data_IF_077004861958
#
_entry.id   IF_077004861958
#
_cell.length_a   1.000
_cell.length_b   1.000
_cell.length_c   1.000
_cell.angle_alpha   90.00
_cell.angle_beta   90.00
_cell.angle_gamma   90.00
#
_symmetry.space_group_name_H-M   'P 1'
#
loop_
_entity.id
_entity.type
_entity.pdbx_description
1 polymer ?
2 non-polymer ?
3 non-polymer ?
4 water ?
#
# COMPACT_ATOMS: atom_id res chain seq x y z
N UNK A 1 7.58 11.63 -13.71
CA UNK A 1 8.87 11.73 -12.97
C UNK A 1 9.27 10.42 -12.32
N UNK A 2 10.27 10.49 -11.45
CA UNK A 2 10.75 9.33 -10.72
C UNK A 2 10.71 9.66 -9.23
N UNK A 3 10.04 8.80 -8.47
CA UNK A 3 9.89 9.00 -7.04
C UNK A 3 10.60 7.92 -6.21
N UNK A 4 11.48 8.34 -5.30
CA UNK A 4 12.19 7.39 -4.46
C UNK A 4 11.33 7.08 -3.23
N UNK A 5 11.67 6.02 -2.51
CA UNK A 5 10.85 5.62 -1.36
C UNK A 5 11.45 5.82 0.03
N UNK A 6 12.43 6.70 0.14
CA UNK A 6 13.04 6.99 1.44
C UNK A 6 11.96 7.57 2.34
N UNK A 7 11.06 8.33 1.73
CA UNK A 7 9.97 8.96 2.44
C UNK A 7 8.66 8.50 1.80
N UNK A 8 7.54 8.67 2.50
CA UNK A 8 6.26 8.29 1.96
C UNK A 8 6.11 9.02 0.62
N UNK A 9 5.64 8.32 -0.43
CA UNK A 9 5.46 8.93 -1.76
C UNK A 9 4.21 9.78 -1.88
N UNK A 10 4.28 10.99 -1.34
CA UNK A 10 3.15 11.91 -1.37
C UNK A 10 3.16 12.78 -2.62
N UNK A 11 1.98 13.00 -3.18
CA UNK A 11 1.84 13.83 -4.36
C UNK A 11 0.60 14.71 -4.21
N UNK A 12 0.56 15.78 -4.99
CA UNK A 12 -0.57 16.70 -4.96
C UNK A 12 -1.59 16.24 -5.98
N UNK A 13 -2.85 16.20 -5.58
CA UNK A 13 -3.90 15.78 -6.50
C UNK A 13 -4.99 16.84 -6.47
N UNK A 14 -5.77 16.90 -7.53
CA UNK A 14 -6.86 17.85 -7.58
C UNK A 14 -8.15 17.07 -7.87
N UNK A 15 -9.12 17.22 -6.98
CA UNK A 15 -10.41 16.56 -7.11
C UNK A 15 -11.49 17.49 -6.58
N UNK A 16 -12.63 17.52 -7.27
CA UNK A 16 -13.72 18.38 -6.86
C UNK A 16 -13.29 19.83 -6.77
N UNK A 17 -12.35 20.21 -7.64
CA UNK A 17 -11.84 21.57 -7.63
C UNK A 17 -10.88 21.83 -6.49
N UNK A 18 -10.72 20.85 -5.59
CA UNK A 18 -9.82 20.99 -4.45
C UNK A 18 -8.48 20.29 -4.59
N UNK A 19 -7.45 20.92 -4.05
CA UNK A 19 -6.08 20.39 -4.09
C UNK A 19 -5.78 19.66 -2.79
N UNK A 20 -5.23 18.45 -2.91
CA UNK A 20 -4.89 17.65 -1.74
C UNK A 20 -3.60 16.87 -1.91
N UNK A 21 -3.08 16.35 -0.81
CA UNK A 21 -1.87 15.53 -0.85
C UNK A 21 -2.29 14.10 -0.60
N UNK A 22 -1.92 13.21 -1.53
CA UNK A 22 -2.25 11.81 -1.39
C UNK A 22 -0.99 10.95 -1.55
N UNK A 23 -1.11 9.72 -1.05
CA UNK A 23 -0.03 8.73 -1.11
C UNK A 23 -0.20 7.84 -2.35
N UNK A 24 0.88 7.61 -3.09
CA UNK A 24 0.83 6.74 -4.27
C UNK A 24 1.08 5.35 -3.72
N UNK A 25 0.01 4.56 -3.68
CA UNK A 25 0.02 3.23 -3.07
C UNK A 25 -0.19 2.03 -4.01
N UNK A 26 0.91 1.40 -4.42
CA UNK A 26 0.82 0.25 -5.30
C UNK A 26 0.12 -0.93 -4.62
N UNK A 27 0.00 -0.88 -3.30
CA UNK A 27 -0.65 -1.95 -2.55
C UNK A 27 -2.17 -1.83 -2.42
N UNK A 28 -2.71 -0.69 -2.77
CA UNK A 28 -4.15 -0.46 -2.68
C UNK A 28 -4.81 -0.75 -4.03
N UNK A 29 -5.83 -1.61 -4.03
CA UNK A 29 -6.54 -1.95 -5.27
C UNK A 29 -7.43 -0.78 -5.69
N UNK A 30 -7.93 -0.07 -4.69
CA UNK A 30 -8.81 1.08 -4.90
C UNK A 30 -8.18 2.36 -4.36
N UNK A 31 -8.85 3.46 -4.65
CA UNK A 31 -8.45 4.79 -4.21
C UNK A 31 -9.42 5.19 -3.10
N UNK A 32 -8.88 5.55 -1.95
CA UNK A 32 -9.69 5.95 -0.81
C UNK A 32 -9.28 7.33 -0.31
N UNK A 33 -10.24 8.24 -0.28
CA UNK A 33 -9.97 9.59 0.16
C UNK A 33 -10.66 9.93 1.46
N UNK A 34 -10.14 10.94 2.15
CA UNK A 34 -10.71 11.38 3.41
C UNK A 34 -12.14 11.86 3.17
N UNK A 35 -12.93 11.86 4.23
CA UNK A 35 -14.31 12.31 4.15
C UNK A 35 -14.41 13.68 3.49
N UNK A 36 -15.27 13.79 2.48
CA UNK A 36 -15.47 15.04 1.75
C UNK A 36 -16.82 14.97 1.06
N UNK A 37 -17.44 16.13 0.87
CA UNK A 37 -18.78 16.18 0.26
C UNK A 37 -18.88 16.27 -1.25
N UNK A 38 -18.53 15.19 -1.91
CA UNK A 38 -18.63 15.14 -3.36
C UNK A 38 -20.09 15.04 -3.77
N UNK A 39 -20.44 15.72 -4.86
CA UNK A 39 -21.83 15.66 -5.31
C UNK A 39 -22.01 14.39 -6.14
N UNK A 40 -23.26 13.98 -6.33
CA UNK A 40 -23.52 12.78 -7.10
C UNK A 40 -24.05 11.64 -6.26
N UNK A 41 -24.57 10.62 -6.94
CA UNK A 41 -25.09 9.46 -6.25
C UNK A 41 -23.91 8.54 -5.95
N UNK A 42 -24.01 7.76 -4.89
CA UNK A 42 -22.95 6.85 -4.50
C UNK A 42 -23.52 5.56 -3.95
N UNK A 43 -22.66 4.54 -3.87
CA UNK A 43 -23.05 3.24 -3.34
C UNK A 43 -22.27 2.91 -2.07
N UNK A 44 -22.94 2.32 -1.07
CA UNK A 44 -22.31 1.95 0.20
C UNK A 44 -21.35 0.80 -0.08
N UNK A 45 -20.22 0.77 0.63
CA UNK A 45 -19.27 -0.32 0.42
C UNK A 45 -18.32 -0.57 1.58
N UNK A 46 -17.84 -1.80 1.66
CA UNK A 46 -16.92 -2.22 2.70
C UNK A 46 -15.58 -2.59 2.10
N UNK A 47 -14.51 -1.98 2.59
CA UNK A 47 -13.17 -2.28 2.11
C UNK A 47 -12.33 -2.69 3.31
N UNK A 48 -11.45 -3.65 3.11
CA UNK A 48 -10.61 -4.10 4.20
C UNK A 48 -9.15 -3.73 4.04
N UNK A 49 -8.53 -3.35 5.15
CA UNK A 49 -7.12 -3.01 5.15
C UNK A 49 -6.46 -3.84 6.24
N UNK A 50 -5.27 -3.46 6.66
CA UNK A 50 -4.53 -4.19 7.69
C UNK A 50 -5.25 -4.39 9.03
N UNK A 51 -6.01 -3.41 9.49
CA UNK A 51 -6.68 -3.55 10.77
C UNK A 51 -8.17 -3.82 10.73
N UNK A 52 -8.66 -4.35 9.62
CA UNK A 52 -10.08 -4.59 9.49
C UNK A 52 -10.76 -3.89 8.35
N UNK A 53 -12.10 -3.84 8.42
CA UNK A 53 -12.89 -3.21 7.37
C UNK A 53 -13.47 -1.87 7.80
N UNK A 54 -13.71 -0.99 6.83
CA UNK A 54 -14.32 0.30 7.12
C UNK A 54 -15.41 0.51 6.09
N UNK A 55 -16.41 1.30 6.46
CA UNK A 55 -17.51 1.57 5.55
C UNK A 55 -17.14 2.81 4.75
N UNK A 56 -17.32 2.72 3.43
CA UNK A 56 -17.01 3.83 2.55
C UNK A 56 -18.12 4.09 1.54
N UNK A 57 -18.08 5.28 0.95
CA UNK A 57 -19.07 5.65 -0.06
C UNK A 57 -18.35 5.64 -1.40
N UNK A 58 -18.86 4.84 -2.33
CA UNK A 58 -18.26 4.74 -3.64
C UNK A 58 -18.85 5.68 -4.69
N UNK A 59 -18.01 6.54 -5.25
CA UNK A 59 -18.42 7.47 -6.30
C UNK A 59 -17.73 7.06 -7.60
N UNK A 60 -18.48 6.98 -8.69
CA UNK A 60 -17.91 6.60 -9.97
C UNK A 60 -17.67 7.78 -10.89
N UNK A 61 -16.81 7.56 -11.89
CA UNK A 61 -16.47 8.57 -12.90
C UNK A 61 -16.15 9.94 -12.32
N UNK A 62 -15.20 9.99 -11.40
CA UNK A 62 -14.82 11.26 -10.81
C UNK A 62 -13.51 11.72 -11.46
N UNK A 63 -13.50 12.90 -12.11
CA UNK A 63 -12.24 13.33 -12.71
C UNK A 63 -11.28 13.77 -11.62
N UNK A 64 -10.05 13.28 -11.71
CA UNK A 64 -9.03 13.61 -10.73
C UNK A 64 -7.70 13.83 -11.43
N UNK A 65 -6.97 14.84 -10.98
CA UNK A 65 -5.66 15.14 -11.55
C UNK A 65 -4.59 14.76 -10.54
N UNK A 66 -3.67 13.89 -10.96
CA UNK A 66 -2.61 13.42 -10.10
C UNK A 66 -1.28 13.97 -10.56
N UNK A 67 -0.77 14.96 -9.84
CA UNK A 67 0.51 15.56 -10.17
C UNK A 67 0.53 16.00 -11.64
N UNK A 68 -0.49 16.75 -12.04
CA UNK A 68 -0.59 17.23 -13.42
C UNK A 68 -0.91 16.19 -14.49
N UNK A 69 -1.46 15.06 -14.07
CA UNK A 69 -1.84 14.00 -15.00
C UNK A 69 -3.32 13.68 -14.83
N UNK A 70 -4.09 13.86 -15.90
CA UNK A 70 -5.51 13.61 -15.84
C UNK A 70 -5.86 12.14 -15.76
N UNK A 71 -6.91 11.84 -14.99
CA UNK A 71 -7.41 10.49 -14.81
C UNK A 71 -8.85 10.58 -14.32
N UNK A 72 -9.64 9.55 -14.58
CA UNK A 72 -11.02 9.55 -14.15
C UNK A 72 -11.42 8.16 -13.73
N UNK A 73 -12.01 8.04 -12.55
CA UNK A 73 -12.41 6.73 -12.09
C UNK A 73 -13.20 6.70 -10.80
N UNK A 74 -13.25 5.52 -10.22
CA UNK A 74 -13.96 5.31 -8.97
C UNK A 74 -13.11 5.78 -7.81
N UNK A 75 -13.75 6.43 -6.85
CA UNK A 75 -13.07 6.88 -5.64
C UNK A 75 -13.99 6.54 -4.46
N UNK A 76 -13.41 5.93 -3.44
CA UNK A 76 -14.15 5.56 -2.24
C UNK A 76 -13.90 6.66 -1.22
N UNK A 77 -14.93 7.08 -0.52
CA UNK A 77 -14.77 8.13 0.49
C UNK A 77 -15.18 7.57 1.85
N UNK A 78 -14.29 7.69 2.81
CA UNK A 78 -14.56 7.17 4.14
C UNK A 78 -13.60 7.71 5.18
N UNK A 79 -13.73 7.26 6.43
CA UNK A 79 -12.86 7.72 7.52
C UNK A 79 -11.46 7.10 7.41
N UNK A 80 -10.66 7.55 6.46
CA UNK A 80 -9.31 7.03 6.30
C UNK A 80 -8.34 8.07 6.84
N UNK A 81 -7.27 7.63 7.52
CA UNK A 81 -6.30 8.59 8.06
C UNK A 81 -5.57 9.37 6.96
N UNK A 82 -5.44 8.79 5.78
CA UNK A 82 -4.77 9.48 4.68
C UNK A 82 -5.39 9.18 3.32
N UNK A 83 -5.19 10.10 2.38
CA UNK A 83 -5.71 9.91 1.04
C UNK A 83 -4.82 8.87 0.33
N UNK A 84 -5.45 7.87 -0.25
CA UNK A 84 -4.72 6.82 -0.93
C UNK A 84 -5.07 6.67 -2.41
N UNK A 85 -4.07 6.81 -3.27
CA UNK A 85 -4.29 6.65 -4.70
C UNK A 85 -3.92 5.21 -5.01
N UNK A 86 -4.91 4.41 -5.43
CA UNK A 86 -4.67 3.00 -5.72
C UNK A 86 -4.36 2.66 -7.17
N UNK A 87 -4.21 1.37 -7.45
CA UNK A 87 -3.89 0.91 -8.79
C UNK A 87 -4.91 1.32 -9.85
N UNK A 88 -6.18 1.38 -9.48
CA UNK A 88 -7.21 1.75 -10.44
C UNK A 88 -6.87 3.08 -11.11
N UNK A 89 -6.28 4.00 -10.36
CA UNK A 89 -5.92 5.27 -10.94
C UNK A 89 -4.45 5.33 -11.40
N UNK A 90 -3.58 4.61 -10.70
CA UNK A 90 -2.16 4.61 -11.08
C UNK A 90 -1.97 4.06 -12.48
N UNK A 91 -2.75 3.06 -12.84
CA UNK A 91 -2.65 2.47 -14.18
C UNK A 91 -2.95 3.53 -15.23
N UNK A 92 -3.90 4.41 -14.95
CA UNK A 92 -4.27 5.46 -15.90
C UNK A 92 -3.18 6.47 -16.21
N UNK A 93 -2.31 6.77 -15.25
CA UNK A 93 -1.24 7.73 -15.53
C UNK A 93 0.08 7.04 -15.85
N UNK A 94 -0.03 5.80 -16.34
CA UNK A 94 1.14 5.02 -16.72
C UNK A 94 2.22 4.86 -15.66
N UNK A 95 1.79 4.72 -14.41
CA UNK A 95 2.72 4.57 -13.31
C UNK A 95 3.27 3.15 -13.19
N UNK A 96 4.59 3.03 -13.09
CA UNK A 96 5.22 1.72 -12.96
C UNK A 96 6.16 1.67 -11.75
N UNK A 97 6.56 0.45 -11.41
CA UNK A 97 7.46 0.19 -10.30
C UNK A 97 8.74 -0.35 -10.94
N UNK A 98 9.88 0.25 -10.64
CA UNK A 98 11.13 -0.22 -11.25
C UNK A 98 12.28 -0.48 -10.28
N UNK A 99 13.03 -1.53 -10.56
CA UNK A 99 14.21 -1.89 -9.75
C UNK A 99 15.02 -2.96 -10.48
N UNK B 1 13.62 -4.93 -13.18
CA UNK B 1 12.42 -5.09 -14.02
C UNK B 1 11.44 -3.94 -13.84
N UNK B 2 10.58 -3.73 -14.85
CA UNK B 2 9.57 -2.70 -14.77
C UNK B 2 8.22 -3.40 -14.58
N UNK B 3 7.52 -3.03 -13.52
CA UNK B 3 6.24 -3.66 -13.20
C UNK B 3 5.06 -2.70 -13.37
N UNK B 4 4.08 -3.13 -14.18
CA UNK B 4 2.88 -2.33 -14.43
C UNK B 4 1.87 -2.66 -13.34
N UNK B 5 0.87 -1.81 -13.18
CA UNK B 5 -0.09 -2.02 -12.11
C UNK B 5 -1.52 -2.45 -12.45
N UNK B 6 -1.72 -3.06 -13.62
CA UNK B 6 -3.05 -3.52 -14.00
C UNK B 6 -3.45 -4.70 -13.12
N UNK B 7 -2.46 -5.42 -12.65
CA UNK B 7 -2.66 -6.55 -11.76
C UNK B 7 -1.88 -6.22 -10.48
N UNK B 8 -2.19 -6.92 -9.39
CA UNK B 8 -1.47 -6.69 -8.14
C UNK B 8 0.01 -7.00 -8.35
N UNK B 9 0.90 -6.10 -7.89
CA UNK B 9 2.34 -6.31 -8.03
C UNK B 9 2.88 -7.35 -7.06
N UNK B 10 2.65 -8.62 -7.37
CA UNK B 10 3.11 -9.73 -6.54
C UNK B 10 4.45 -10.29 -6.98
N UNK B 11 5.27 -10.67 -6.01
CA UNK B 11 6.56 -11.24 -6.30
C UNK B 11 6.81 -12.40 -5.37
N UNK B 12 7.80 -13.21 -5.72
CA UNK B 12 8.17 -14.35 -4.92
C UNK B 12 9.33 -13.91 -4.03
N UNK B 13 9.24 -14.22 -2.75
CA UNK B 13 10.29 -13.86 -1.82
C UNK B 13 10.78 -15.15 -1.18
N UNK B 14 12.02 -15.13 -0.71
CA UNK B 14 12.57 -16.29 -0.07
C UNK B 14 13.03 -15.85 1.31
N UNK B 15 12.59 -16.55 2.33
CA UNK B 15 12.94 -16.19 3.69
C UNK B 15 12.95 -17.43 4.58
N UNK B 16 14.03 -17.57 5.35
CA UNK B 16 14.16 -18.73 6.22
C UNK B 16 14.34 -19.99 5.41
N UNK B 17 14.65 -19.83 4.13
CA UNK B 17 14.83 -20.97 3.24
C UNK B 17 13.46 -21.44 2.79
N UNK B 18 12.50 -20.52 2.83
CA UNK B 18 11.12 -20.81 2.45
C UNK B 18 10.68 -19.86 1.34
N UNK B 19 9.79 -20.32 0.48
CA UNK B 19 9.29 -19.49 -0.62
C UNK B 19 7.89 -18.99 -0.33
N UNK B 20 7.67 -17.72 -0.64
CA UNK B 20 6.37 -17.10 -0.43
C UNK B 20 6.08 -16.04 -1.46
N UNK B 21 4.81 -15.62 -1.49
CA UNK B 21 4.34 -14.60 -2.41
C UNK B 21 4.08 -13.35 -1.60
N UNK B 22 4.46 -12.20 -2.14
CA UNK B 22 4.25 -10.95 -1.41
C UNK B 22 3.90 -9.81 -2.36
N UNK B 23 3.31 -8.78 -1.79
CA UNK B 23 2.88 -7.62 -2.54
C UNK B 23 3.86 -6.45 -2.39
N UNK B 24 4.27 -5.85 -3.50
CA UNK B 24 5.18 -4.68 -3.46
C UNK B 24 4.23 -3.53 -3.12
N UNK B 25 4.39 -2.99 -1.91
CA UNK B 25 3.48 -1.98 -1.40
C UNK B 25 4.15 -0.67 -0.99
N UNK B 26 4.05 0.34 -1.85
CA UNK B 26 4.67 1.63 -1.58
C UNK B 26 3.95 2.43 -0.50
N UNK B 27 2.72 2.04 -0.17
CA UNK B 27 1.96 2.74 0.85
C UNK B 27 2.22 2.22 2.25
N UNK B 28 2.96 1.11 2.35
CA UNK B 28 3.29 0.51 3.63
C UNK B 28 4.68 0.96 4.08
N UNK B 29 4.79 1.54 5.27
CA UNK B 29 6.10 1.98 5.77
C UNK B 29 6.96 0.77 6.08
N UNK B 30 6.33 -0.28 6.58
CA UNK B 30 7.07 -1.47 6.95
C UNK B 30 6.63 -2.72 6.20
N UNK B 31 7.40 -3.78 6.42
CA UNK B 31 7.18 -5.08 5.82
C UNK B 31 6.52 -5.98 6.87
N UNK B 32 5.40 -6.58 6.50
CA UNK B 32 4.68 -7.47 7.39
C UNK B 32 4.29 -8.75 6.67
N UNK B 33 4.58 -9.87 7.30
CA UNK B 33 4.26 -11.17 6.72
C UNK B 33 3.26 -11.93 7.56
N UNK B 34 2.60 -12.88 6.93
CA UNK B 34 1.61 -13.71 7.61
C UNK B 34 2.34 -14.48 8.70
N UNK B 35 1.62 -14.87 9.74
CA UNK B 35 2.20 -15.61 10.84
C UNK B 35 3.05 -16.77 10.38
N UNK B 36 4.25 -16.89 10.95
CA UNK B 36 5.16 -17.97 10.61
C UNK B 36 6.31 -17.96 11.63
N UNK B 37 7.11 -19.03 11.63
CA UNK B 37 8.22 -19.11 12.57
C UNK B 37 9.50 -18.57 11.98
N UNK B 38 10.11 -17.62 12.69
CA UNK B 38 11.36 -17.04 12.25
C UNK B 38 12.36 -17.20 13.39
N UNK B 39 13.56 -17.70 13.08
CA UNK B 39 14.56 -17.88 14.14
C UNK B 39 14.97 -16.53 14.70
N UNK B 40 15.46 -16.52 15.93
CA UNK B 40 15.87 -15.28 16.55
C UNK B 40 14.87 -14.82 17.59
N UNK B 41 15.16 -13.68 18.19
CA UNK B 41 14.29 -13.11 19.21
C UNK B 41 13.37 -12.06 18.59
N UNK B 42 12.18 -11.93 19.14
CA UNK B 42 11.23 -10.95 18.65
C UNK B 42 10.66 -10.11 19.78
N UNK B 43 10.23 -8.90 19.44
CA UNK B 43 9.66 -7.99 20.41
C UNK B 43 8.25 -7.60 19.97
N UNK B 44 7.30 -7.55 20.92
CA UNK B 44 5.91 -7.19 20.60
C UNK B 44 5.83 -5.76 20.07
N UNK B 45 5.02 -5.56 19.04
CA UNK B 45 4.84 -4.24 18.47
C UNK B 45 3.45 -4.12 17.88
N UNK B 46 3.01 -2.89 17.64
CA UNK B 46 1.71 -2.66 17.05
C UNK B 46 1.78 -1.67 15.91
N UNK B 47 1.11 -2.02 14.82
CA UNK B 47 1.08 -1.16 13.64
C UNK B 47 -0.38 -0.89 13.28
N UNK B 48 -0.62 0.20 12.60
CA UNK B 48 -1.98 0.52 12.23
C UNK B 48 -2.12 0.94 10.79
N UNK B 49 -3.35 0.85 10.30
CA UNK B 49 -3.63 1.25 8.95
C UNK B 49 -5.12 1.42 8.79
N UNK B 50 -5.62 1.11 7.59
CA UNK B 50 -7.04 1.19 7.32
C UNK B 50 -7.66 0.07 8.12
N UNK B 51 -8.73 0.39 8.83
CA UNK B 51 -9.39 -0.63 9.64
C UNK B 51 -8.93 -0.55 11.08
N UNK B 52 -7.67 -0.21 11.31
CA UNK B 52 -7.21 -0.12 12.69
C UNK B 52 -5.83 -0.69 12.97
N UNK B 53 -5.56 -0.97 14.24
CA UNK B 53 -4.27 -1.50 14.70
C UNK B 53 -4.26 -3.00 14.96
N UNK B 54 -3.12 -3.63 14.73
CA UNK B 54 -2.95 -5.06 14.99
C UNK B 54 -1.65 -5.30 15.74
N UNK B 55 -1.54 -6.44 16.40
CA UNK B 55 -0.33 -6.79 17.15
C UNK B 55 0.59 -7.69 16.35
N UNK B 56 1.86 -7.29 16.24
CA UNK B 56 2.82 -8.06 15.48
C UNK B 56 4.10 -8.37 16.27
N UNK B 57 4.90 -9.30 15.75
CA UNK B 57 6.18 -9.67 16.35
C UNK B 57 7.21 -8.99 15.47
N UNK B 58 8.21 -8.33 16.05
CA UNK B 58 9.23 -7.67 15.26
C UNK B 58 10.57 -8.41 15.28
N UNK B 59 11.03 -8.81 14.09
CA UNK B 59 12.31 -9.49 13.96
C UNK B 59 13.26 -8.55 13.23
N UNK B 60 14.46 -8.35 13.77
CA UNK B 60 15.43 -7.47 13.14
C UNK B 60 16.50 -8.21 12.33
N UNK B 61 17.11 -7.47 11.40
CA UNK B 61 18.14 -7.98 10.52
C UNK B 61 17.88 -9.36 9.92
N UNK B 62 16.71 -9.53 9.31
CA UNK B 62 16.35 -10.78 8.67
C UNK B 62 16.71 -10.68 7.19
N UNK B 63 17.43 -11.67 6.66
CA UNK B 63 17.82 -11.67 5.25
C UNK B 63 16.64 -12.17 4.42
N UNK B 64 16.32 -11.45 3.35
CA UNK B 64 15.23 -11.84 2.51
C UNK B 64 15.54 -11.52 1.06
N UNK B 65 15.21 -12.46 0.19
CA UNK B 65 15.45 -12.31 -1.22
C UNK B 65 14.14 -11.93 -1.91
N UNK B 66 14.15 -10.81 -2.61
CA UNK B 66 12.96 -10.33 -3.29
C UNK B 66 13.12 -10.35 -4.80
N UNK B 67 12.52 -11.35 -5.43
CA UNK B 67 12.57 -11.46 -6.88
C UNK B 67 14.04 -11.42 -7.32
N UNK B 68 14.91 -12.10 -6.58
CA UNK B 68 16.32 -12.14 -6.91
C UNK B 68 17.24 -11.13 -6.23
N UNK B 69 16.67 -10.08 -5.66
CA UNK B 69 17.47 -9.04 -5.00
C UNK B 69 17.52 -9.22 -3.50
N UNK B 70 18.72 -9.15 -2.94
CA UNK B 70 18.91 -9.32 -1.50
C UNK B 70 18.68 -8.08 -0.66
N UNK B 71 18.10 -8.30 0.51
CA UNK B 71 17.83 -7.23 1.45
C UNK B 71 17.98 -7.82 2.84
N UNK B 72 18.31 -6.98 3.80
CA UNK B 72 18.46 -7.42 5.18
C UNK B 72 17.88 -6.30 6.03
N UNK B 73 16.75 -6.56 6.68
CA UNK B 73 16.14 -5.54 7.48
C UNK B 73 15.10 -6.07 8.44
N UNK B 74 14.29 -5.17 8.98
CA UNK B 74 13.24 -5.51 9.93
C UNK B 74 12.04 -6.14 9.25
N UNK B 75 11.58 -7.25 9.81
CA UNK B 75 10.43 -7.96 9.29
C UNK B 75 9.40 -8.13 10.40
N UNK B 76 8.15 -7.77 10.12
CA UNK B 76 7.08 -7.90 11.11
C UNK B 76 6.19 -9.10 10.74
N UNK B 77 5.78 -9.87 11.74
CA UNK B 77 4.94 -11.03 11.50
C UNK B 77 3.69 -10.95 12.36
N UNK B 78 2.53 -11.17 11.74
CA UNK B 78 1.30 -11.12 12.49
C UNK B 78 0.09 -11.43 11.64
N UNK B 79 -1.12 -11.19 12.19
CA UNK B 79 -2.40 -11.44 11.50
C UNK B 79 -2.67 -10.49 10.34
N UNK B 80 -1.79 -10.48 9.34
CA UNK B 80 -1.97 -9.64 8.17
C UNK B 80 -2.79 -10.39 7.12
N UNK B 81 -3.63 -9.67 6.36
CA UNK B 81 -4.45 -10.32 5.33
C UNK B 81 -3.57 -10.88 4.22
N UNK B 82 -2.42 -10.24 4.00
CA UNK B 82 -1.53 -10.64 2.93
C UNK B 82 -0.09 -10.19 3.21
N UNK B 83 0.88 -10.88 2.63
CA UNK B 83 2.29 -10.50 2.81
C UNK B 83 2.56 -9.21 2.06
N UNK B 84 3.20 -8.27 2.75
CA UNK B 84 3.48 -6.96 2.19
C UNK B 84 4.95 -6.54 2.34
N UNK B 85 5.58 -6.16 1.24
CA UNK B 85 6.96 -5.70 1.29
C UNK B 85 6.82 -4.17 1.33
N UNK B 86 7.24 -3.59 2.44
CA UNK B 86 7.16 -2.16 2.61
C UNK B 86 8.38 -1.39 2.17
N UNK B 87 8.34 -0.07 2.36
CA UNK B 87 9.43 0.83 1.95
C UNK B 87 10.78 0.56 2.60
N UNK B 88 10.79 0.03 3.81
CA UNK B 88 12.05 -0.27 4.45
C UNK B 88 12.88 -1.22 3.59
N UNK B 89 12.22 -2.18 2.93
CA UNK B 89 12.95 -3.13 2.08
C UNK B 89 12.98 -2.70 0.61
N UNK B 90 11.94 -2.02 0.16
CA UNK B 90 11.91 -1.57 -1.23
C UNK B 90 13.08 -0.62 -1.50
N UNK B 91 13.43 0.21 -0.52
CA UNK B 91 14.54 1.13 -0.70
C UNK B 91 15.84 0.37 -0.85
N UNK B 92 15.98 -0.73 -0.14
CA UNK B 92 17.20 -1.53 -0.22
C UNK B 92 17.43 -2.15 -1.57
N UNK B 93 16.35 -2.45 -2.29
CA UNK B 93 16.55 -3.07 -3.60
C UNK B 93 16.49 -2.04 -4.73
N UNK B 94 16.51 -0.78 -4.34
CA UNK B 94 16.50 0.30 -5.33
C UNK B 94 15.21 0.50 -6.09
N UNK B 95 14.09 0.25 -5.43
CA UNK B 95 12.79 0.38 -6.06
C UNK B 95 12.29 1.83 -6.12
N UNK B 96 11.74 2.22 -7.27
CA UNK B 96 11.22 3.57 -7.46
C UNK B 96 9.89 3.54 -8.25
N UNK B 97 9.14 4.62 -8.12
CA UNK B 97 7.88 4.75 -8.86
C UNK B 97 8.16 5.62 -10.07
N UNK B 98 7.62 5.24 -11.22
CA UNK B 98 7.86 6.03 -12.41
C UNK B 98 6.60 6.21 -13.26
N UNK B 99 6.41 7.44 -13.75
CA UNK B 99 5.27 7.75 -14.59
C UNK B 99 5.50 9.06 -15.34
X LIG C 1 10.24 13.14 -16.71
X LIG C 1 9.01 13.65 -16.19
X LIG C 1 10.43 13.29 -18.01
X LIG C 1 11.04 12.11 -15.92
X LIG D 1 -12.81 19.90 -11.09
X LIG D 1 -12.22 18.80 -11.78
X LIG D 1 -12.04 20.55 -10.22
X LIG D 1 -14.32 20.08 -11.08
X LIG E 1 5.57 -21.76 9.69
X LIG E 1 6.47 -20.68 9.42
X LIG E 1 5.24 -22.54 8.65
X LIG E 1 5.29 -22.20 11.11
X LIG F 1 14.69 -1.53 8.69
X LIG F 1 13.97 -2.53 7.94
X LIG F 1 16.01 -1.69 8.71
X LIG F 1 13.96 -0.66 9.72
X LIG G 1 16.12 -8.52 -12.68
X LIG G 1 15.09 -9.52 -12.60
X LIG G 1 17.14 -8.66 -11.85
X LIG G 1 16.22 -7.62 -13.92
X LIG H 1 -4.15 -5.06 2.24
X LIG H 1 -4.92 -3.77 2.28
X LIG H 1 -4.43 -2.59 1.46
X LIG H 1 -5.36 -1.44 1.70
X LIG H 1 -5.24 -0.78 2.74
X LIG H 1 -6.31 -1.17 0.75
X LIG H 1 -7.33 -0.14 0.66
X LIG H 1 -8.12 -0.37 -0.63
X LIG H 1 -6.81 1.15 0.62
X LIG H 1 -8.33 -0.19 1.75
X LIG H 1 -3.03 -2.40 2.01
X LIG H 1 -2.14 -3.61 2.12
X LIG H 1 -2.86 -4.81 2.75
X LIG H 1 -2.25 -1.33 1.37
X LIG H 1 -1.60 -0.36 2.37
X LIG H 1 -0.64 0.10 1.47
X LIG H 1 -2.32 0.89 2.88
X LIG H 1 -1.63 1.79 3.92
X LIG H 1 -2.53 3.01 4.30
X LIG H 1 -1.93 3.91 5.33
X LIG H 1 -0.69 4.60 5.08
X LIG H 1 -0.14 5.42 6.08
X LIG H 1 -0.82 5.58 7.33
X LIG H 1 -2.04 4.88 7.59
X LIG H 1 -2.59 4.06 6.58
X LIG H 1 -1.25 1.01 5.20
X LIG H 1 -2.01 0.12 5.69
X LIG H 1 -0.11 1.39 5.77
X LIG H 1 0.41 0.84 7.01
X LIG H 1 1.37 1.81 7.69
X LIG H 1 2.08 2.58 6.71
X LIG H 1 2.26 0.96 8.55
X LIG H 1 2.46 -0.39 7.94
X LIG H 1 3.35 -1.44 8.04
X LIG H 1 3.15 -2.58 7.22
X LIG H 1 2.05 -2.66 6.31
X LIG H 1 1.13 -1.61 6.20
X LIG H 1 1.24 -0.45 6.94
X LIG H 1 -4.81 -6.19 2.89
X LIG H 1 -6.15 -6.71 2.36
X LIG H 1 -6.32 -7.30 1.08
X LIG H 1 -7.56 -7.79 0.55
X LIG H 1 -8.64 -7.64 1.46
X LIG H 1 -8.54 -7.06 2.76
X LIG H 1 -7.28 -6.59 3.21
#
# INVERSE_FOLDING_TARGET
>A
PQITLWKRPLVTIRIGGQLKEALLDTGADDTVLEEMNLPGRWKPKMIGGIGGFIKVRQYDQIPIEICGHKAIGTVLVGPTPTNVIGRNLLTQIGCTLNF
>B
PQITLWKRPLVTIRIGGQLKEALLDTGADDTVLEEMNLPGRWKPKMIGGIGGFIKVRQYDQIPIEICGHKAIGTVLVGPTPTNVIGRNLLTQIGCTLNF
>C hetero
1 ACT C O OXT CH3
>D hetero
1 ACT C O OXT CH3
>E hetero
1 ACT C O OXT CH3
>F hetero
1 ACT C O OXT CH3
>G hetero
1 ACT C O OXT CH3
>H hetero
1 MK1 N1 C1 C2 C3 O1 N2 C4 C5 C6 C7 N3 C8 C9 C10 C11 O2 C12 C13 C14 C15 C16 C17 C18 C19 C20 C21 O3 N4 C22 C23 O4 C24 C25 C26 C27 C28 C29 C30 C31 C32 C33 N5 C34 C35 C36
#
